data_IF_156561295046
#
_entry.id   IF_156561295046
#
_cell.length_a   1.000
_cell.length_b   1.000
_cell.length_c   1.000
_cell.angle_alpha   90.00
_cell.angle_beta   90.00
_cell.angle_gamma   90.00
#
_symmetry.space_group_name_H-M   'P 1'
#
loop_
_entity.id
_entity.type
_entity.pdbx_description
1 polymer ?
#
# COMPACT_ATOMS: atom_id res chain seq x y z
N UNK A 1 21.89 -33.35 53.99
CA UNK A 1 22.07 -35.15 53.57
C UNK A 1 22.29 -34.96 52.19
N UNK A 2 23.47 -34.82 51.64
CA UNK A 2 23.74 -36.34 50.74
C UNK A 2 22.99 -36.72 49.16
N UNK A 3 23.26 -37.16 48.17
CA UNK A 3 24.84 -36.89 47.89
C UNK A 3 24.84 -37.50 46.55
N UNK A 4 25.19 -36.66 45.07
CA UNK A 4 26.35 -37.14 44.56
C UNK A 4 26.30 -36.76 42.93
N UNK A 5 26.69 -35.82 42.27
CA UNK A 5 28.35 -36.08 41.84
C UNK A 5 28.40 -36.89 41.11
N UNK A 6 28.52 -36.33 39.86
CA UNK A 6 29.76 -36.91 38.69
C UNK A 6 30.40 -36.13 37.82
N UNK A 7 30.82 -35.26 38.13
CA UNK A 7 32.29 -34.62 37.30
C UNK A 7 32.72 -35.47 36.40
N UNK A 8 33.55 -35.27 34.91
CA UNK A 8 34.26 -35.79 34.16
C UNK A 8 35.53 -34.95 33.54
N UNK A 9 35.66 -34.70 33.73
CA UNK A 9 37.12 -33.48 33.11
C UNK A 9 38.03 -34.66 32.60
N UNK A 10 38.43 -34.60 31.17
CA UNK A 10 39.68 -34.56 30.62
C UNK A 10 40.02 -33.65 29.20
N UNK A 11 41.28 -32.93 29.78
CA UNK A 11 42.80 -32.21 29.25
C UNK A 11 42.69 -32.12 27.58
N UNK A 12 43.04 -30.97 27.37
CA UNK A 12 43.76 -30.10 26.81
C UNK A 12 44.80 -31.20 25.87
N UNK A 13 44.51 -30.92 24.49
CA UNK A 13 45.76 -30.52 23.58
C UNK A 13 45.95 -30.00 22.44
N UNK A 14 46.53 -28.67 22.72
CA UNK A 14 47.38 -27.50 21.62
C UNK A 14 47.78 -28.48 20.47
N UNK A 15 47.38 -28.00 19.24
CA UNK A 15 48.26 -27.92 18.32
C UNK A 15 47.83 -26.50 17.17
N UNK A 16 48.92 -25.77 17.40
CA UNK A 16 49.11 -24.75 16.30
C UNK A 16 49.59 -25.09 14.95
N UNK A 17 49.19 -25.56 14.08
CA UNK A 17 50.36 -25.46 12.97
C UNK A 17 49.25 -24.67 11.59
N UNK A 18 50.44 -23.30 11.08
CA UNK A 18 50.74 -22.85 10.33
C UNK A 18 51.03 -23.48 9.07
N UNK A 19 50.92 -23.40 7.99
CA UNK A 19 51.29 -23.74 6.69
C UNK A 19 50.49 -23.01 5.94
N UNK A 20 51.82 -21.59 5.48
CA UNK A 20 52.31 -21.13 4.08
C UNK A 20 51.28 -21.16 2.93
N UNK A 21 51.59 -20.45 2.61
CA UNK A 21 50.60 -19.80 1.32
C UNK A 21 52.08 -20.43 0.04
N UNK A 22 51.58 -21.26 -0.88
CA UNK A 22 52.61 -21.73 -1.91
C UNK A 22 52.08 -20.75 -3.18
N UNK A 23 52.81 -19.96 -3.68
CA UNK A 23 52.78 -19.26 -4.62
C UNK A 23 52.66 -19.84 -5.97
N UNK A 24 51.98 -19.40 -7.11
CA UNK A 24 52.14 -19.39 -8.30
C UNK A 24 53.17 -18.89 -9.17
N UNK A 25 53.91 -19.95 -8.79
CA UNK A 25 55.51 -20.52 -10.10
C UNK A 25 54.81 -20.21 -11.38
N UNK A 26 54.15 -19.54 -12.19
CA UNK A 26 54.52 -20.04 -13.93
C UNK A 26 55.76 -19.45 -14.45
N UNK A 27 55.93 -20.51 -14.86
CA UNK A 27 57.00 -20.84 -16.27
C UNK A 27 57.26 -19.87 -17.26
N UNK A 28 58.36 -18.91 -17.02
CA UNK A 28 59.11 -18.00 -18.22
C UNK A 28 59.56 -19.12 -19.12
N UNK A 29 59.52 -19.56 -20.11
CA UNK A 29 60.38 -20.08 -21.19
C UNK A 29 60.13 -19.66 -22.42
N UNK A 30 60.75 -18.31 -22.50
CA UNK A 30 61.22 -18.02 -23.86
C UNK A 30 61.42 -18.80 -24.95
N UNK A 31 61.04 -18.53 -26.45
CA UNK A 31 61.50 -19.14 -27.74
C UNK A 31 61.86 -17.80 -28.71
N UNK A 32 63.00 -17.86 -28.67
CA UNK A 32 63.64 -16.97 -29.21
C UNK A 32 62.73 -17.36 -31.28
N UNK A 33 62.81 -16.59 -32.34
CA UNK A 33 62.24 -16.89 -33.24
C UNK A 33 63.90 -17.01 -34.37
N UNK A 34 64.03 -18.45 -35.12
CA UNK A 34 64.87 -18.83 -35.84
C UNK A 34 65.07 -17.96 -37.05
N UNK A 35 66.27 -17.03 -37.46
CA UNK A 35 67.03 -16.34 -38.67
C UNK A 35 66.56 -16.97 -39.53
N UNK A 36 65.94 -16.95 -40.67
CA UNK A 36 65.87 -17.29 -41.76
C UNK A 36 66.50 -16.06 -42.91
N UNK A 37 67.26 -16.30 -43.62
CA UNK A 37 68.22 -15.38 -44.34
C UNK A 37 67.86 -14.62 -45.85
N UNK A 38 67.71 -13.66 -45.94
CA UNK A 38 67.33 -12.71 -47.02
C UNK A 38 67.56 -13.58 -48.66
N UNK A 39 66.43 -13.67 -49.60
CA UNK A 39 67.54 -13.06 -50.68
C UNK A 39 65.63 -12.15 -51.21
N UNK A 40 66.63 -10.94 -52.18
CA UNK A 40 66.42 -9.73 -52.64
C UNK A 40 65.40 -9.73 -53.88
N UNK A 41 64.32 -9.04 -54.03
CA UNK A 41 64.21 -8.14 -54.64
C UNK A 41 63.06 -6.95 -54.28
N UNK A 42 63.51 -5.97 -55.07
CA UNK A 42 62.57 -4.39 -54.60
C UNK A 42 61.33 -4.19 -56.10
N UNK A 43 60.53 -4.07 -55.38
CA UNK A 43 59.34 -3.08 -56.35
C UNK A 43 58.07 -3.32 -55.60
N UNK A 44 56.84 -2.78 -54.81
CA UNK A 44 55.72 -1.92 -55.20
C UNK A 44 55.36 -1.39 -53.72
N UNK A 45 55.26 0.14 -53.57
CA UNK A 45 54.20 0.43 -52.79
C UNK A 45 52.47 -0.15 -52.46
N UNK A 46 52.42 -0.73 -51.29
CA UNK A 46 51.16 -1.38 -51.01
C UNK A 46 50.92 -0.69 -49.65
N UNK A 47 49.59 0.61 -49.59
CA UNK A 47 48.93 1.00 -48.48
C UNK A 47 48.46 -0.37 -47.42
N UNK A 48 48.73 -0.63 -46.24
CA UNK A 48 48.30 -2.02 -45.56
C UNK A 48 47.48 -0.86 -44.72
N UNK A 49 46.02 -1.11 -44.71
CA UNK A 49 44.75 -0.71 -43.90
C UNK A 49 44.39 -1.87 -42.92
N UNK A 50 45.21 -1.10 -41.55
CA UNK A 50 44.52 -2.25 -40.54
C UNK A 50 42.67 -1.96 -40.32
N UNK A 51 42.20 -3.05 -40.46
CA UNK A 51 40.89 -3.23 -40.37
C UNK A 51 40.81 -3.41 -38.57
N UNK A 52 40.51 -2.34 -38.15
CA UNK A 52 40.09 -3.37 -36.44
C UNK A 52 38.84 -4.04 -36.55
N UNK A 53 38.69 -5.33 -36.24
CA UNK A 53 37.56 -5.87 -36.07
C UNK A 53 36.67 -5.62 -34.61
N UNK A 54 36.38 -5.12 -34.47
CA UNK A 54 35.59 -5.12 -33.05
C UNK A 54 34.44 -5.87 -33.24
N UNK A 55 34.76 -7.01 -33.03
CA UNK A 55 33.38 -8.34 -32.62
C UNK A 55 32.99 -7.86 -31.12
N UNK A 56 31.72 -6.66 -31.26
CA UNK A 56 30.49 -6.63 -30.18
C UNK A 56 30.27 -8.06 -30.17
N UNK A 57 29.90 -9.14 -29.08
CA UNK A 57 29.30 -10.19 -29.06
C UNK A 57 28.18 -9.37 -28.31
N UNK A 58 27.52 -9.64 -29.86
CA UNK A 58 25.82 -9.20 -29.02
C UNK A 58 24.82 -10.20 -28.92
N UNK A 59 25.24 -10.73 -28.30
CA UNK A 59 23.97 -12.23 -27.72
C UNK A 59 25.34 -12.36 -25.92
N UNK A 60 24.82 -12.00 -25.04
CA UNK A 60 24.96 -12.05 -23.90
C UNK A 60 23.42 -12.29 -23.39
N UNK A 61 23.37 -13.86 -22.53
CA UNK A 61 22.28 -14.09 -22.22
C UNK A 61 22.93 -13.92 -20.62
N UNK A 62 22.05 -12.72 -19.78
CA UNK A 62 21.97 -12.45 -18.30
C UNK A 62 20.78 -12.95 -18.20
N UNK A 63 21.29 -13.59 -16.86
CA UNK A 63 20.06 -14.12 -15.53
C UNK A 63 20.12 -12.98 -14.61
N UNK A 64 19.18 -12.23 -14.84
CA UNK A 64 17.99 -11.43 -13.65
C UNK A 64 18.01 -12.25 -12.56
N UNK A 65 18.61 -11.44 -11.40
CA UNK A 65 18.14 -12.63 -9.87
C UNK A 65 17.09 -11.40 -8.97
N UNK A 66 16.73 -11.93 -8.05
CA UNK A 66 15.87 -10.76 -7.46
C UNK A 66 16.41 -10.02 -6.79
N UNK A 67 16.27 -9.00 -6.51
CA UNK A 67 16.73 -7.86 -5.57
C UNK A 67 16.87 -8.56 -4.38
N UNK A 68 18.15 -7.55 -4.00
CA UNK A 68 18.15 -7.80 -2.09
C UNK A 68 16.69 -7.57 -1.27
N UNK A 69 16.16 -8.35 -0.24
CA UNK A 69 15.14 -8.10 -0.01
C UNK A 69 15.67 -7.18 1.88
N UNK A 70 14.84 -5.89 2.11
CA UNK A 70 14.85 -5.46 3.52
C UNK A 70 15.46 -6.70 4.40
N UNK A 71 16.14 -6.61 5.80
CA UNK A 71 16.27 -7.82 6.76
C UNK A 71 15.11 -8.45 7.18
N UNK A 72 13.98 -7.70 6.88
CA UNK A 72 12.61 -8.24 7.22
C UNK A 72 11.61 -8.60 6.79
N UNK A 73 12.11 -9.39 5.23
CA UNK A 73 11.68 -9.99 4.47
C UNK A 73 12.07 -10.89 3.63
N UNK A 74 11.65 -12.22 3.81
CA UNK A 74 12.58 -13.64 3.44
C UNK A 74 12.05 -13.67 2.12
N UNK A 75 10.75 -14.10 2.07
CA UNK A 75 10.27 -14.53 0.59
C UNK A 75 9.01 -13.47 0.05
N UNK A 76 9.13 -13.34 -1.45
CA UNK A 76 8.20 -12.79 -1.86
C UNK A 76 7.49 -13.60 -3.10
N UNK A 77 5.93 -13.28 -3.47
CA UNK A 77 5.39 -13.63 -4.92
C UNK A 77 5.90 -12.64 -6.47
N UNK A 78 6.45 -13.63 -7.24
CA UNK A 78 6.49 -12.57 -8.29
C UNK A 78 5.47 -12.46 -9.43
N UNK A 79 5.10 -11.23 -9.81
CA UNK A 79 3.94 -10.85 -10.27
C UNK A 79 4.46 -9.88 -11.69
N UNK A 80 4.10 -10.89 -13.17
CA UNK A 80 4.75 -10.22 -14.04
C UNK A 80 3.71 -9.67 -14.82
N UNK A 81 4.87 -8.64 -15.18
CA UNK A 81 4.24 -7.48 -16.20
C UNK A 81 4.39 -7.77 -17.63
N UNK A 82 5.40 -8.80 -17.94
CA UNK A 82 6.60 -8.83 -19.23
C UNK A 82 6.01 -10.26 -19.69
N UNK A 83 5.70 -10.51 -20.86
CA UNK A 83 5.60 -12.33 -20.87
C UNK A 83 6.77 -12.82 -21.67
N UNK A 84 7.21 -14.20 -21.78
CA UNK A 84 8.27 -14.38 -22.71
C UNK A 84 8.18 -13.87 -24.04
N UNK A 85 9.53 -13.74 -24.53
CA UNK A 85 9.47 -12.60 -25.47
C UNK A 85 8.97 -11.41 -26.07
N UNK A 86 8.56 -11.10 -24.76
CA UNK A 86 8.70 -9.37 -24.75
C UNK A 86 9.98 -8.26 -25.12
N UNK A 87 9.98 -7.56 -25.62
CA UNK A 87 11.65 -6.52 -25.94
C UNK A 87 11.28 -5.58 -24.26
N UNK A 88 12.11 -5.41 -23.82
CA UNK A 88 12.45 -4.56 -22.91
C UNK A 88 13.67 -3.69 -22.80
N UNK A 89 13.45 -2.41 -22.25
CA UNK A 89 14.26 -1.39 -22.43
C UNK A 89 15.13 -1.62 -21.15
N UNK A 90 16.10 -0.86 -21.13
CA UNK A 90 17.14 -0.63 -20.20
C UNK A 90 16.03 0.11 -18.75
N UNK A 91 16.46 -0.34 -17.46
CA UNK A 91 15.57 0.26 -16.51
C UNK A 91 14.19 -0.11 -16.61
N UNK A 92 13.63 -0.52 -17.57
CA UNK A 92 12.21 -0.81 -18.00
C UNK A 92 11.19 -2.30 -16.75
N UNK A 93 10.47 -2.03 -16.24
CA UNK A 93 9.85 -2.47 -14.95
C UNK A 93 9.35 -3.95 -15.66
N UNK A 94 10.22 -5.14 -15.11
CA UNK A 94 9.61 -6.54 -16.09
C UNK A 94 8.80 -7.07 -14.96
N UNK A 95 8.66 -7.02 -13.82
CA UNK A 95 8.16 -7.84 -12.73
C UNK A 95 7.82 -7.25 -11.89
N UNK A 96 6.69 -7.32 -10.85
CA UNK A 96 6.47 -6.67 -9.29
C UNK A 96 6.65 -8.00 -8.67
N UNK A 97 7.13 -7.66 -7.65
CA UNK A 97 7.64 -8.73 -6.70
C UNK A 97 6.52 -8.16 -5.25
N UNK A 98 5.56 -8.81 -4.92
CA UNK A 98 4.46 -8.72 -4.09
C UNK A 98 5.12 -9.26 -2.57
N UNK A 99 5.51 -8.62 -1.77
CA UNK A 99 5.71 -8.72 -0.53
C UNK A 99 4.66 -8.51 0.22
N UNK A 100 5.10 -8.92 2.14
CA UNK A 100 4.42 -8.89 2.85
C UNK A 100 3.59 -7.20 3.57
N UNK A 101 4.34 -6.90 2.94
CA UNK A 101 4.14 -5.22 3.96
C UNK A 101 4.74 -4.35 2.22
N UNK A 102 5.35 -4.67 1.29
CA UNK A 102 5.66 -3.63 -0.16
C UNK A 102 6.09 -4.08 -0.72
N UNK A 103 5.37 -3.73 -2.21
CA UNK A 103 5.87 -4.14 -3.60
C UNK A 103 6.96 -3.40 -4.15
N UNK A 104 7.69 -4.64 -4.53
CA UNK A 104 9.22 -4.08 -5.18
C UNK A 104 9.32 -4.18 -6.70
N UNK A 105 9.32 -3.50 -7.60
CA UNK A 105 9.64 -3.37 -8.90
C UNK A 105 11.01 -3.93 -9.14
N UNK A 106 11.06 -4.74 -10.02
CA UNK A 106 12.59 -5.54 -10.37
C UNK A 106 12.32 -4.72 -12.03
N UNK A 107 13.61 -4.04 -11.99
CA UNK A 107 13.84 -3.07 -13.26
C UNK A 107 14.83 -4.18 -14.35
N UNK A 108 14.88 -3.85 -15.08
CA UNK A 108 15.77 -4.62 -16.55
C UNK A 108 17.03 -3.93 -16.52
N UNK A 109 17.75 -5.14 -16.28
CA UNK A 109 19.86 -4.39 -16.18
C UNK A 109 20.33 -3.98 -17.61
N UNK A 110 19.36 -4.48 -19.02
CA UNK A 110 19.33 -4.02 -19.73
C UNK A 110 18.47 -4.13 -20.89
N UNK A 111 18.72 -3.58 -22.10
CA UNK A 111 17.29 -3.31 -23.41
C UNK A 111 17.99 -4.86 -23.63
N UNK A 112 17.19 -5.70 -24.20
CA UNK A 112 16.90 -7.26 -24.63
C UNK A 112 15.60 -7.54 -24.85
N UNK A 113 15.18 -9.15 -24.92
CA UNK A 113 13.98 -9.84 -25.17
C UNK A 113 14.38 -10.89 -24.18
N UNK A 114 13.33 -10.85 -23.22
CA UNK A 114 12.52 -11.86 -22.23
C UNK A 114 13.05 -13.56 -22.86
N UNK A 115 13.41 -14.51 -22.59
CA UNK A 115 13.84 -15.77 -23.39
C UNK A 115 13.23 -16.80 -22.92
N UNK A 116 13.55 -16.85 -21.10
CA UNK A 116 12.59 -17.19 -20.18
C UNK A 116 12.36 -17.26 -18.88
N UNK A 117 11.11 -17.56 -18.85
CA UNK A 117 10.50 -17.24 -16.91
C UNK A 117 10.53 -18.62 -16.39
N UNK A 118 11.85 -18.42 -15.04
CA UNK A 118 12.22 -19.73 -14.46
C UNK A 118 11.59 -19.59 -13.28
N UNK A 119 10.53 -18.69 -12.78
CA UNK A 119 9.24 -18.83 -12.07
C UNK A 119 8.02 -18.46 -12.43
N UNK A 120 7.32 -19.30 -12.43
CA UNK A 120 5.45 -19.14 -12.37
C UNK A 120 4.96 -17.91 -12.10
N UNK A 121 3.83 -17.40 -12.74
CA UNK A 121 3.09 -16.50 -12.09
C UNK A 121 2.57 -16.91 -10.82
N UNK A 122 2.66 -16.04 -9.63
CA UNK A 122 2.59 -16.03 -8.64
C UNK A 122 3.07 -16.91 -7.77
N UNK A 123 4.50 -17.31 -8.60
CA UNK A 123 5.15 -17.91 -7.62
C UNK A 123 6.41 -17.74 -6.27
N UNK A 124 6.84 -18.52 -5.70
CA UNK A 124 7.56 -17.79 -4.32
C UNK A 124 9.31 -17.74 -4.95
N UNK A 125 9.48 -16.71 -5.08
CA UNK A 125 10.93 -16.31 -4.81
C UNK A 125 11.65 -15.81 -3.43
N UNK A 126 12.73 -16.37 -2.94
CA UNK A 126 13.53 -16.12 -2.03
C UNK A 126 14.93 -14.70 -2.66
N UNK A 127 15.75 -14.45 -1.75
CA UNK A 127 16.40 -13.17 -2.29
C UNK A 127 17.69 -13.94 -2.79
N UNK A 128 17.96 -13.36 -4.23
CA UNK A 128 19.03 -13.73 -5.14
C UNK A 128 18.69 -15.13 -5.62
N UNK A 129 17.35 -15.22 -6.06
CA UNK A 129 17.20 -16.26 -6.99
C UNK A 129 17.10 -16.15 -8.55
N UNK A 130 17.20 -16.40 -9.55
CA UNK A 130 17.04 -15.95 -11.13
C UNK A 130 16.17 -16.00 -11.03
N UNK A 131 15.39 -14.88 -11.62
CA UNK A 131 13.93 -15.17 -12.22
C UNK A 131 13.52 -15.14 -13.36
N UNK A 132 14.53 -14.79 -14.32
CA UNK A 132 14.67 -14.30 -15.69
C UNK A 132 15.58 -14.57 -16.56
N UNK A 133 15.53 -15.27 -17.80
CA UNK A 133 16.92 -15.05 -18.83
C UNK A 133 16.53 -13.97 -19.83
N UNK A 134 17.76 -12.91 -19.71
CA UNK A 134 17.61 -11.59 -20.50
C UNK A 134 18.57 -11.95 -21.39
N UNK A 135 18.26 -11.59 -23.00
CA UNK A 135 19.38 -11.34 -24.16
C UNK A 135 19.31 -10.36 -24.52
N UNK A 136 20.51 -9.69 -24.35
CA UNK A 136 21.26 -8.29 -25.12
C UNK A 136 21.15 -8.27 -26.07
N UNK A 137 20.30 -7.35 -26.32
CA UNK A 137 20.66 -6.68 -27.77
C UNK A 137 19.93 -7.38 -29.09
N UNK A 138 18.98 -8.12 -29.16
CA UNK A 138 18.04 -9.10 -30.06
C UNK A 138 17.63 -8.44 -30.46
N UNK A 139 17.12 -8.21 -31.94
CA UNK A 139 16.16 -7.76 -33.08
C UNK A 139 15.39 -9.15 -32.72
N UNK A 140 13.86 -8.65 -33.16
CA UNK A 140 13.20 -9.72 -32.69
C UNK A 140 13.00 -11.03 -33.61
N UNK A 141 13.03 -12.24 -33.23
CA UNK A 141 12.80 -13.73 -34.04
C UNK A 141 11.57 -13.63 -34.77
N UNK A 142 11.80 -13.32 -36.24
CA UNK A 142 11.01 -13.42 -37.09
C UNK A 142 10.33 -14.94 -37.07
N UNK A 143 9.26 -14.88 -36.39
CA UNK A 143 8.15 -16.40 -36.36
C UNK A 143 7.82 -15.71 -38.11
N UNK A 144 7.85 -16.66 -38.59
CA UNK A 144 7.43 -17.39 -40.00
C UNK A 144 5.72 -16.80 -40.57
N UNK A 145 5.62 -16.36 -41.44
CA UNK A 145 4.62 -15.30 -41.77
C UNK A 145 3.95 -16.69 -42.07
N UNK A 146 3.01 -16.37 -41.31
CA UNK A 146 1.12 -17.43 -40.96
C UNK A 146 0.48 -16.12 -42.20
N UNK A 147 -0.53 -17.06 -43.24
CA UNK A 147 -1.57 -16.34 -44.33
C UNK A 147 -2.13 -15.03 -43.87
N UNK A 148 -2.16 -14.33 -44.81
CA UNK A 148 -2.81 -12.79 -44.70
C UNK A 148 -3.98 -13.28 -44.13
N UNK A 149 -4.53 -12.64 -43.08
CA UNK A 149 -6.29 -12.48 -42.64
C UNK A 149 -6.97 -11.40 -43.58
N UNK A 150 -8.51 -11.77 -43.88
CA UNK A 150 -9.14 -11.38 -44.76
C UNK A 150 -9.53 -9.66 -43.80
N UNK A 151 -9.55 -9.05 -44.97
CA UNK A 151 -9.79 -7.01 -44.69
C UNK A 151 -11.09 -6.90 -43.64
N UNK A 152 -10.40 -5.86 -42.19
CA UNK A 152 -11.35 -5.50 -41.57
C UNK A 152 -11.66 -4.26 -41.83
N UNK A 153 -12.86 -3.80 -41.91
CA UNK A 153 -13.22 -2.52 -42.46
C UNK A 153 -13.09 -1.05 -42.04
N UNK A 154 -13.22 0.00 -42.34
CA UNK A 154 -12.56 1.06 -42.20
C UNK A 154 -13.06 2.02 -41.01
N UNK A 155 -12.25 2.71 -40.42
CA UNK A 155 -12.60 3.47 -39.17
C UNK A 155 -13.17 4.70 -39.20
N UNK A 156 -14.35 4.81 -37.78
CA UNK A 156 -15.28 5.81 -38.06
C UNK A 156 -14.41 7.28 -37.79
N UNK A 157 -14.90 8.68 -38.63
CA UNK A 157 -14.90 9.60 -38.79
C UNK A 157 -14.88 10.75 -37.24
N UNK A 158 -13.69 11.25 -37.70
CA UNK A 158 -13.34 12.52 -36.32
C UNK A 158 -14.38 13.20 -35.43
N UNK A 159 -14.40 13.39 -34.19
CA UNK A 159 -15.53 14.51 -34.13
C UNK A 159 -15.85 15.73 -34.40
N UNK A 160 -16.92 15.81 -34.87
CA UNK A 160 -17.23 17.96 -35.70
C UNK A 160 -16.80 18.87 -34.49
N UNK A 161 -16.84 19.54 -34.53
CA UNK A 161 -16.47 21.11 -33.74
C UNK A 161 -17.94 21.08 -33.08
N UNK A 162 -18.01 21.66 -31.74
CA UNK A 162 -18.53 22.19 -31.01
C UNK A 162 -19.36 23.40 -31.72
N UNK A 163 -20.61 23.57 -31.57
CA UNK A 163 -21.65 24.66 -32.17
C UNK A 163 -21.89 25.35 -31.24
N UNK A 164 -22.54 26.49 -30.78
CA UNK A 164 -23.04 27.10 -29.88
C UNK A 164 -24.18 26.79 -29.20
N UNK A 165 -23.98 26.76 -27.80
CA UNK A 165 -25.45 26.94 -27.01
C UNK A 165 -26.43 27.23 -27.11
N UNK A 166 -27.56 26.42 -27.51
CA UNK A 166 -29.34 27.50 -27.01
C UNK A 166 -29.36 27.22 -26.22
N UNK A 167 -30.05 28.75 -25.27
CA UNK A 167 -30.56 28.85 -24.26
C UNK A 167 -32.01 28.95 -23.85
N UNK A 168 -32.21 28.16 -24.09
CA UNK A 168 -34.07 27.18 -23.72
C UNK A 168 -34.34 25.67 -22.51
N UNK A 169 -34.78 26.04 -21.80
CA UNK A 169 -35.07 24.83 -20.77
C UNK A 169 -36.00 24.39 -21.22
N UNK A 170 -36.35 22.89 -21.20
CA UNK A 170 -37.62 22.15 -21.91
C UNK A 170 -38.87 21.84 -20.73
N UNK A 171 -39.99 21.97 -20.68
CA UNK A 171 -40.77 22.18 -19.84
C UNK A 171 -41.06 20.50 -18.94
N UNK A 172 -41.83 21.11 -17.83
CA UNK A 172 -41.81 20.24 -16.49
C UNK A 172 -43.30 19.65 -17.00
N UNK A 173 -43.60 18.28 -16.91
CA UNK A 173 -44.41 17.66 -16.99
C UNK A 173 -45.42 17.51 -15.49
N UNK A 174 -46.74 17.81 -15.95
CA UNK A 174 -47.47 17.67 -14.69
C UNK A 174 -47.84 16.75 -13.72
N UNK A 175 -48.16 16.58 -12.65
CA UNK A 175 -48.18 15.84 -11.56
C UNK A 175 -49.24 14.88 -11.60
N UNK A 176 -50.19 14.04 -11.85
CA UNK A 176 -51.02 13.29 -11.37
C UNK A 176 -51.96 13.48 -10.29
N UNK A 177 -52.89 14.39 -9.47
CA UNK A 177 -53.04 14.53 -8.63
C UNK A 177 -54.46 13.23 -8.32
N UNK A 178 -54.30 11.97 -8.00
CA UNK A 178 -54.82 10.66 -7.39
C UNK A 178 -54.76 10.00 -6.82
N UNK A 179 -55.26 9.96 -5.97
CA UNK A 179 -55.10 8.82 -4.24
C UNK A 179 -54.83 7.35 -4.35
N UNK A 180 -54.15 6.70 -4.36
CA UNK A 180 -53.56 5.20 -4.36
C UNK A 180 -54.44 4.53 -3.43
N UNK A 181 -55.76 4.20 -3.68
CA UNK A 181 -56.15 3.09 -2.99
C UNK A 181 -55.87 1.70 -3.03
N UNK A 182 -54.81 1.19 -1.88
CA UNK A 182 -54.47 0.13 -1.91
C UNK A 182 -55.72 -1.37 -1.66
N UNK A 183 -56.06 -2.46 -1.61
CA UNK A 183 -56.34 -3.33 -1.57
C UNK A 183 -55.61 -4.87 -2.20
N UNK A 184 -55.74 -5.46 -1.57
CA UNK A 184 -54.36 -6.87 -1.55
C UNK A 184 -55.19 -8.17 -2.60
N UNK A 185 -53.94 -8.37 -3.33
CA UNK A 185 -55.01 -9.52 -4.03
C UNK A 185 -54.44 -10.85 -3.49
N UNK A 186 -54.86 -11.59 -2.53
CA UNK A 186 -54.83 -13.08 -2.46
C UNK A 186 -55.74 -13.69 -2.90
N UNK A 187 -55.19 -15.17 -3.20
CA UNK A 187 -55.90 -16.33 -3.93
C UNK A 187 -56.17 -16.36 -5.61
N UNK A 188 -55.34 -16.76 -6.33
CA UNK A 188 -56.28 -17.74 -7.13
C UNK A 188 -55.57 -18.93 -7.47
N UNK A 189 -56.02 -20.35 -7.68
CA UNK A 189 -55.03 -21.55 -7.61
C UNK A 189 -55.22 -21.81 -9.17
N UNK A 190 -54.26 -22.88 -9.26
CA UNK A 190 -53.64 -23.18 -10.78
C UNK A 190 -55.06 -24.28 -11.73
N UNK A 191 -55.45 -23.96 -12.85
CA UNK A 191 -56.30 -25.29 -13.37
C UNK A 191 -55.34 -25.20 -14.64
N UNK A 192 -54.75 -26.86 -14.47
CA UNK A 192 -54.35 -27.10 -15.85
C UNK A 192 -54.73 -27.40 -17.24
N UNK A 193 -54.52 -27.07 -18.04
CA UNK A 193 -55.59 -27.68 -19.99
C UNK A 193 -53.58 -27.41 -20.32
N UNK A 194 -54.08 -28.70 -21.57
CA UNK A 194 -53.26 -29.53 -22.06
C UNK A 194 -51.96 -29.12 -23.49
N UNK A 195 -51.30 -30.09 -22.99
CA UNK A 195 -50.14 -30.26 -23.89
C UNK A 195 -49.88 -30.30 -25.52
N UNK A 196 -49.60 -29.59 -26.39
CA UNK A 196 -49.13 -29.81 -27.33
C UNK A 196 -48.40 -29.26 -28.67
N UNK A 197 -47.12 -29.85 -29.52
CA UNK A 197 -46.23 -30.27 -29.69
C UNK A 197 -45.02 -28.94 -29.34
N UNK A 198 -44.04 -29.51 -29.20
CA UNK A 198 -42.39 -28.69 -29.06
C UNK A 198 -42.03 -28.46 -30.34
N UNK A 199 -42.33 -27.33 -30.77
CA UNK A 199 -40.90 -26.62 -31.85
C UNK A 199 -39.71 -25.92 -31.04
N UNK A 200 -38.53 -26.49 -31.11
CA UNK A 200 -37.67 -26.04 -31.02
C UNK A 200 -37.07 -24.75 -31.13
N UNK A 201 -37.62 -23.49 -30.49
CA UNK A 201 -37.43 -22.26 -30.70
C UNK A 201 -36.37 -22.56 -30.08
N UNK A 202 -34.95 -21.59 -30.39
CA UNK A 202 -33.53 -21.53 -29.52
C UNK A 202 -33.48 -21.12 -28.11
N UNK A 203 -33.05 -21.54 -27.54
CA UNK A 203 -32.45 -21.11 -26.16
C UNK A 203 -32.38 -19.92 -25.69
N UNK A 204 -33.90 -19.14 -25.25
CA UNK A 204 -33.96 -17.96 -25.04
C UNK A 204 -32.83 -17.29 -23.68
N UNK A 205 -31.97 -16.52 -24.34
CA UNK A 205 -31.05 -16.30 -23.23
C UNK A 205 -32.08 -15.66 -21.53
N UNK A 206 -31.88 -16.83 -20.75
CA UNK A 206 -31.50 -16.97 -19.59
C UNK A 206 -30.41 -16.38 -19.00
N UNK A 207 -30.44 -14.87 -18.77
CA UNK A 207 -29.63 -13.95 -18.29
C UNK A 207 -28.43 -14.75 -17.74
N UNK A 208 -27.64 -14.59 -18.01
CA UNK A 208 -26.11 -15.64 -18.18
C UNK A 208 -25.63 -14.67 -16.79
N UNK A 209 -25.81 -15.09 -15.13
CA UNK A 209 -25.69 -14.81 -13.97
C UNK A 209 -24.01 -15.20 -13.74
N UNK A 210 -23.00 -14.52 -14.18
CA UNK A 210 -22.03 -14.66 -14.77
C UNK A 210 -21.24 -14.18 -13.30
N UNK A 211 -20.07 -15.55 -12.65
CA UNK A 211 -19.42 -15.61 -11.32
C UNK A 211 -17.94 -15.44 -11.75
N UNK A 212 -17.40 -14.23 -11.54
CA UNK A 212 -15.83 -13.95 -11.81
C UNK A 212 -15.14 -14.32 -10.21
N UNK A 213 -14.13 -15.20 -10.43
CA UNK A 213 -13.21 -15.95 -9.07
C UNK A 213 -12.27 -15.12 -9.63
N UNK A 214 -11.33 -14.02 -8.35
CA UNK A 214 -9.95 -13.49 -8.02
C UNK A 214 -9.34 -14.23 -7.29
N UNK A 215 -7.63 -14.65 -7.39
CA UNK A 215 -7.57 -15.36 -6.24
C UNK A 215 -6.60 -13.58 -5.55
N UNK A 216 -6.94 -14.20 -3.95
CA UNK A 216 -5.81 -12.84 -3.24
C UNK A 216 -4.79 -12.64 -3.80
N UNK A 217 -4.09 -11.41 -3.46
CA UNK A 217 -2.77 -11.58 -3.42
C UNK A 217 -2.43 -11.26 -1.86
N UNK A 218 -1.14 -11.76 -1.93
CA UNK A 218 0.05 -11.87 -0.50
C UNK A 218 -0.65 -11.20 0.48
N UNK A 219 -0.20 -9.92 0.66
CA UNK A 219 -0.55 -8.32 0.89
C UNK A 219 -1.93 -8.62 1.46
N UNK A 220 -2.87 -9.02 0.52
CA UNK A 220 -4.60 -9.09 0.92
C UNK A 220 -4.38 -9.96 1.70
N UNK A 221 -4.33 -10.82 1.73
CA UNK A 221 -3.95 -12.35 2.46
C UNK A 221 -3.62 -11.83 3.62
N UNK A 222 -2.37 -11.77 4.39
CA UNK A 222 -1.72 -10.55 5.75
C UNK A 222 -2.96 -9.62 6.33
N UNK A 223 -2.97 -8.52 5.47
CA UNK A 223 -3.89 -8.31 5.77
C UNK A 223 -5.30 -8.58 6.20
N UNK A 224 -5.66 -9.70 5.94
CA UNK A 224 -7.11 -9.98 5.94
C UNK A 224 -7.30 -11.25 7.47
N UNK A 225 -5.42 -11.85 7.64
CA UNK A 225 -5.30 -12.53 8.46
C UNK A 225 -4.87 -11.46 9.80
N UNK A 226 -4.39 -10.47 9.59
CA UNK A 226 -4.43 -9.52 10.77
C UNK A 226 -5.46 -9.01 11.44
N UNK A 227 -5.84 -8.54 10.31
CA UNK A 227 -7.46 -7.69 11.03
C UNK A 227 -8.41 -9.22 11.66
N UNK A 228 -8.99 -10.18 11.25
CA UNK A 228 -8.82 -11.42 11.83
C UNK A 228 -8.68 -11.75 13.16
N UNK A 229 -7.38 -11.91 13.33
CA UNK A 229 -6.42 -12.02 14.77
C UNK A 229 -6.62 -10.56 15.55
N UNK A 230 -6.71 -9.49 15.05
CA UNK A 230 -7.34 -8.26 15.77
C UNK A 230 -8.62 -8.64 16.30
N UNK A 231 -9.71 -8.94 15.77
CA UNK A 231 -10.86 -9.52 16.19
C UNK A 231 -11.02 -10.52 17.25
N UNK A 232 -9.93 -11.42 17.15
CA UNK A 232 -10.35 -12.76 17.66
C UNK A 232 -9.74 -12.58 19.24
N UNK A 233 -8.43 -11.81 18.87
CA UNK A 233 -7.43 -11.48 20.70
C UNK A 233 -8.34 -10.56 21.53
N UNK A 234 -8.62 -8.92 20.77
CA UNK A 234 -9.34 -7.92 21.92
C UNK A 234 -10.93 -8.17 22.14
N UNK A 235 -11.22 -7.37 22.73
CA UNK A 235 -12.23 -7.23 23.56
C UNK A 235 -12.92 -5.97 22.56
N UNK A 236 -13.38 -6.37 21.37
CA UNK A 236 -13.50 -5.12 21.00
C UNK A 236 -14.50 -4.36 21.50
N UNK A 237 -14.56 -2.98 22.06
CA UNK A 237 -16.00 -2.09 21.96
C UNK A 237 -15.85 -0.67 21.74
N UNK A 238 -16.63 -0.69 21.34
CA UNK A 238 -16.63 1.43 20.45
C UNK A 238 -17.74 1.88 21.10
N UNK A 239 -17.05 3.58 21.47
CA UNK A 239 -18.05 4.29 22.01
C UNK A 239 -18.06 5.59 21.03
N UNK A 240 -19.00 6.16 21.21
CA UNK A 240 -19.29 7.36 19.87
C UNK A 240 -19.53 8.68 20.42
N UNK A 241 -18.79 9.81 20.41
CA UNK A 241 -19.43 10.91 20.55
C UNK A 241 -19.48 11.58 19.57
N UNK A 242 -20.60 13.07 19.49
CA UNK A 242 -20.65 14.19 18.86
C UNK A 242 -19.75 15.64 18.85
N UNK A 243 -18.98 16.06 17.89
CA UNK A 243 -18.11 16.67 18.51
C UNK A 243 -18.83 18.07 16.71
N UNK A 244 -18.75 19.12 17.70
CA UNK A 244 -19.47 20.91 17.19
C UNK A 244 -17.90 21.54 16.67
N UNK A 245 -17.64 21.33 15.31
CA UNK A 245 -16.66 21.57 14.26
C UNK A 245 -16.55 23.26 14.17
N UNK A 246 -17.58 24.01 14.66
CA UNK A 246 -18.13 25.16 14.16
C UNK A 246 -16.30 26.40 14.37
N UNK A 247 -16.30 26.00 15.61
CA UNK A 247 -15.15 26.95 16.19
C UNK A 247 -13.41 26.43 16.05
N UNK A 248 -13.83 25.53 15.26
CA UNK A 248 -12.26 24.69 14.98
C UNK A 248 -12.73 24.93 13.41
N UNK A 249 -13.16 25.39 12.54
CA UNK A 249 -13.61 25.45 11.40
C UNK A 249 -13.67 27.14 11.13
N UNK A 250 -14.19 28.00 12.23
CA UNK A 250 -13.82 29.01 12.33
C UNK A 250 -12.58 29.75 12.19
N UNK A 251 -11.91 29.64 14.05
CA UNK A 251 -9.97 29.37 13.39
C UNK A 251 -9.53 29.30 12.39
N UNK A 252 -9.55 27.75 11.98
CA UNK A 252 -8.69 27.47 10.50
C UNK A 252 -9.32 28.56 9.20
N UNK A 253 -10.43 28.95 9.56
CA UNK A 253 -10.75 30.35 8.17
C UNK A 253 -10.29 31.41 8.29
N UNK A 254 -9.97 31.48 9.60
CA UNK A 254 -9.63 33.30 9.89
C UNK A 254 -7.88 33.03 9.68
N UNK A 255 -7.83 31.67 10.25
CA UNK A 255 -5.98 31.80 10.51
C UNK A 255 -5.29 30.77 9.12
N UNK A 256 -6.04 30.75 8.21
CA UNK A 256 -5.22 29.54 7.21
C UNK A 256 -4.18 30.17 5.92
N UNK A 257 -4.74 31.74 6.06
CA UNK A 257 -3.51 32.41 5.11
C UNK A 257 -2.09 32.91 5.70
N UNK A 258 -2.68 33.10 7.03
CA UNK A 258 -1.54 33.51 7.73
C UNK A 258 -0.66 32.26 8.03
N UNK A 259 -1.10 31.22 8.75
CA UNK A 259 -0.35 29.89 8.85
C UNK A 259 0.56 29.63 7.94
N UNK A 260 0.04 29.67 6.47
CA UNK A 260 0.44 29.00 5.48
C UNK A 260 1.38 29.82 5.22
N UNK A 261 1.73 31.32 5.29
CA UNK A 261 2.61 32.60 4.82
C UNK A 261 4.01 31.81 5.73
N UNK A 262 3.79 32.18 7.06
CA UNK A 262 4.46 31.71 8.18
C UNK A 262 5.08 30.25 7.81
N UNK A 263 4.33 28.95 7.65
CA UNK A 263 4.77 27.89 8.07
C UNK A 263 4.90 27.14 7.04
N UNK A 264 4.71 28.06 5.48
CA UNK A 264 4.64 27.23 4.30
C UNK A 264 4.03 26.04 4.22
N UNK A 265 2.71 25.80 4.56
CA UNK A 265 2.03 24.34 5.39
C UNK A 265 0.47 24.82 5.23
N UNK A 266 -0.55 24.19 5.03
CA UNK A 266 -1.73 24.35 4.81
C UNK A 266 -2.07 23.96 6.29
N UNK A 267 -2.93 24.44 7.16
CA UNK A 267 -3.77 24.32 8.02
C UNK A 267 -4.65 23.31 8.33
N UNK A 268 -4.68 21.79 8.29
CA UNK A 268 -5.48 20.99 8.42
C UNK A 268 -6.61 20.92 9.53
N UNK A 269 -7.32 19.99 9.35
CA UNK A 269 -7.84 19.20 10.86
C UNK A 269 -7.13 18.19 11.51
N UNK A 270 -6.55 17.69 10.90
CA UNK A 270 -5.77 16.29 11.46
C UNK A 270 -4.93 17.26 12.36
N UNK A 271 -4.18 18.14 12.37
CA UNK A 271 -2.99 18.52 13.43
C UNK A 271 -4.14 18.69 15.05
N UNK A 272 -5.39 19.39 14.71
CA UNK A 272 -6.30 19.56 15.70
C UNK A 272 -6.63 18.48 16.60
N UNK A 273 -6.91 16.99 15.69
CA UNK A 273 -7.25 16.15 16.45
C UNK A 273 -6.05 15.00 16.99
N UNK A 274 -4.79 15.23 16.25
CA UNK A 274 -3.47 14.38 16.82
C UNK A 274 -2.92 15.32 17.99
N UNK A 275 -3.03 16.53 18.10
CA UNK A 275 -3.12 17.21 19.54
C UNK A 275 -3.75 17.14 20.59
N UNK A 276 -4.81 17.08 20.16
CA UNK A 276 -6.45 16.78 21.19
C UNK A 276 -6.40 15.07 21.86
N UNK A 277 -5.67 14.36 20.92
CA UNK A 277 -5.16 12.78 21.05
C UNK A 277 -4.28 12.22 21.80
N UNK A 278 -3.17 13.23 21.48
CA UNK A 278 -1.80 13.42 22.38
C UNK A 278 -2.19 13.90 23.74
N UNK A 279 -3.27 14.83 24.15
CA UNK A 279 -3.00 15.40 25.09
C UNK A 279 -4.32 14.44 25.91
N UNK A 280 -5.42 14.31 25.53
CA UNK A 280 -6.08 13.27 25.83
C UNK A 280 -5.64 11.87 26.32
N UNK A 281 -4.44 11.37 25.78
CA UNK A 281 -3.47 10.14 26.04
C UNK A 281 -2.76 10.28 26.89
N UNK A 282 -2.26 11.64 27.85
CA UNK A 282 -1.00 11.86 28.76
C UNK A 282 -2.12 12.09 30.16
N UNK A 283 -3.46 12.27 29.82
CA UNK A 283 -4.58 12.16 30.74
C UNK A 283 -5.26 10.73 31.41
N UNK A 284 -5.38 9.90 30.42
CA UNK A 284 -5.68 8.69 29.81
C UNK A 284 -4.49 8.03 29.74
N UNK A 285 -3.30 7.42 30.40
CA UNK A 285 -2.64 6.25 30.23
C UNK A 285 -2.76 5.20 29.54
N UNK A 286 -3.94 4.70 30.05
CA UNK A 286 -4.48 3.19 29.87
C UNK A 286 -4.98 2.64 28.44
N UNK A 287 -4.80 4.23 28.01
CA UNK A 287 -5.37 3.70 26.39
C UNK A 287 -4.37 4.05 25.46
N UNK A 288 -3.10 4.62 25.90
CA UNK A 288 -2.26 4.29 25.41
C UNK A 288 -1.06 3.47 25.94
N UNK A 289 -1.59 2.37 26.69
CA UNK A 289 -0.97 1.10 27.11
C UNK A 289 -1.57 0.08 26.02
N UNK A 290 -0.71 -1.15 26.36
CA UNK A 290 -1.18 -2.49 25.45
C UNK A 290 -1.03 -3.69 26.67
N UNK A 291 -1.65 -5.16 26.04
CA UNK A 291 -1.20 -5.73 26.78
C UNK A 291 -0.61 -6.53 25.83
N UNK A 292 0.70 -7.26 26.56
CA UNK A 292 2.03 -8.16 26.21
C UNK A 292 0.82 -9.57 26.52
N UNK A 293 0.52 -9.97 25.59
CA UNK A 293 0.29 -11.55 25.71
C UNK A 293 1.17 -12.87 25.91
N UNK A 294 1.99 -12.56 25.62
CA UNK A 294 3.38 -13.38 25.84
C UNK A 294 3.76 -13.22 27.30
N UNK A 295 4.31 -12.31 27.96
CA UNK A 295 4.52 -11.89 29.47
C UNK A 295 3.52 -11.69 30.19
N UNK A 296 2.41 -11.52 29.66
CA UNK A 296 1.08 -11.51 30.58
C UNK A 296 1.35 -10.08 31.57
N UNK A 297 2.09 -9.34 30.97
CA UNK A 297 1.95 -7.71 31.51
C UNK A 297 1.01 -6.40 30.50
N UNK A 298 0.72 -5.76 31.06
CA UNK A 298 0.16 -4.40 30.80
C UNK A 298 1.68 -3.24 30.51
N UNK A 299 2.07 -2.98 29.53
CA UNK A 299 3.11 -2.34 29.00
C UNK A 299 2.68 -0.98 28.66
N UNK A 300 2.73 0.11 29.91
CA UNK A 300 2.37 1.77 29.53
C UNK A 300 3.31 2.44 29.27
N UNK A 301 3.31 3.27 28.07
CA UNK A 301 4.64 4.31 27.76
C UNK A 301 4.00 6.22 27.74
N UNK A 302 5.22 6.29 28.18
CA UNK A 302 5.27 7.75 28.62
C UNK A 302 5.37 8.42 27.48
N UNK A 303 5.61 8.28 26.09
CA UNK A 303 5.36 8.70 24.88
C UNK A 303 3.73 8.66 24.10
N UNK A 304 4.29 9.30 23.54
CA UNK A 304 2.89 9.29 22.21
C UNK A 304 3.17 9.22 20.84
N UNK A 305 3.29 8.44 20.35
CA UNK A 305 3.93 8.02 18.52
C UNK A 305 1.84 7.85 18.09
N UNK A 306 1.23 8.40 17.35
CA UNK A 306 0.45 8.46 16.27
C UNK A 306 0.39 7.98 15.17
N UNK A 307 0.16 6.83 14.76
CA UNK A 307 0.07 6.35 13.44
C UNK A 307 -1.47 6.85 12.82
N UNK A 308 -1.39 7.36 11.84
CA UNK A 308 -1.94 8.10 10.78
C UNK A 308 -2.63 7.15 9.54
N UNK A 309 -3.71 6.67 9.53
CA UNK A 309 -4.05 5.80 7.94
C UNK A 309 -4.11 6.96 7.26
N UNK A 310 -3.30 6.67 5.88
CA UNK A 310 -3.28 6.92 4.47
C UNK A 310 -3.62 6.50 3.64
N UNK A 311 -4.99 6.25 2.82
CA UNK A 311 -5.48 6.02 1.82
C UNK A 311 -4.22 6.55 0.30
N UNK A 312 -3.32 4.93 -0.64
CA UNK A 312 -2.80 5.35 -1.21
C UNK A 312 -3.47 4.36 -2.42
N UNK A 313 -2.96 4.50 -3.67
CA UNK A 313 -3.38 3.38 -5.04
C UNK A 313 -2.84 2.35 -4.53
N UNK A 314 -2.24 1.71 -3.96
CA UNK A 314 -1.81 0.38 -3.43
C UNK A 314 -2.22 0.24 -2.75
N UNK A 315 -3.04 0.59 -1.74
CA UNK A 315 -4.30 0.74 -0.57
C UNK A 315 -3.81 1.43 0.55
N UNK A 316 -4.15 0.66 1.99
CA UNK A 316 -4.05 1.66 3.32
C UNK A 316 -2.91 1.59 3.53
N UNK A 317 -2.17 2.63 4.17
CA UNK A 317 -0.96 2.39 4.76
C UNK A 317 -1.04 3.14 5.74
N UNK A 318 -0.40 3.12 7.09
CA UNK A 318 -0.30 3.66 8.63
C UNK A 318 1.23 4.06 9.00
N UNK A 319 1.64 5.37 8.59
CA UNK A 319 2.35 5.90 8.76
C UNK A 319 2.77 6.19 10.25
N UNK A 320 3.69 6.33 11.07
CA UNK A 320 3.68 6.69 12.15
C UNK A 320 4.09 8.34 12.59
N UNK A 321 3.61 9.15 13.61
CA UNK A 321 4.29 10.81 13.73
C UNK A 321 4.67 10.41 15.19
N UNK A 322 6.11 10.67 15.15
CA UNK A 322 6.75 10.01 16.71
C UNK A 322 6.66 10.92 17.77
N UNK A 323 6.39 11.16 18.55
CA UNK A 323 6.70 12.19 20.39
C UNK A 323 5.88 13.04 20.31
N UNK A 324 4.20 12.99 19.50
CA UNK A 324 3.37 14.03 19.28
C UNK A 324 2.88 14.85 20.18
N UNK A 325 3.58 14.50 21.61
CA UNK A 325 3.41 15.55 22.49
C UNK A 325 4.21 16.34 22.30
N UNK A 326 5.02 17.08 22.18
CA UNK A 326 6.34 17.84 21.84
C UNK A 326 5.70 18.41 20.73
N UNK A 327 4.65 18.28 19.81
CA UNK A 327 4.99 19.01 18.43
C UNK A 327 3.66 20.12 18.91
N UNK A 328 4.07 21.22 18.27
CA UNK A 328 3.18 22.10 17.63
C UNK A 328 2.18 21.81 16.56
N UNK A 329 1.26 22.66 15.92
CA UNK A 329 0.09 22.17 15.08
C UNK A 329 1.31 21.98 13.47
N UNK A 330 2.15 23.35 13.80
CA UNK A 330 3.21 23.47 12.39
C UNK A 330 3.45 22.08 12.12
N UNK A 331 4.39 21.73 12.98
CA UNK A 331 5.51 20.65 13.07
C UNK A 331 4.33 19.02 12.56
N UNK A 332 3.16 18.75 13.26
CA UNK A 332 2.25 18.03 12.63
C UNK A 332 1.62 17.72 11.71
N UNK A 333 1.54 19.15 11.26
CA UNK A 333 0.67 19.09 9.49
C UNK A 333 2.44 19.04 8.32
N UNK A 334 3.03 19.62 9.24
CA UNK A 334 4.32 18.82 7.93
C UNK A 334 5.25 17.66 8.07
N UNK A 335 4.97 16.99 9.06
CA UNK A 335 4.99 15.30 9.41
C UNK A 335 3.67 14.51 8.74
N UNK A 336 2.96 15.19 9.02
CA UNK A 336 1.78 14.21 8.17
C UNK A 336 2.16 14.76 6.72
N UNK A 337 2.56 16.15 5.71
CA UNK A 337 2.46 15.92 4.67
C UNK A 337 3.47 15.48 3.91
N UNK A 338 4.80 15.72 5.41
CA UNK A 338 5.78 13.90 4.79
C UNK A 338 5.29 12.77 4.16
N UNK A 339 5.06 12.18 5.22
CA UNK A 339 4.05 10.93 5.38
C UNK A 339 3.61 10.57 4.40
N UNK A 340 2.46 11.47 4.16
CA UNK A 340 1.40 11.84 3.09
C UNK A 340 2.13 11.40 1.89
N UNK A 341 3.08 12.38 1.07
CA UNK A 341 4.29 12.33 0.40
C UNK A 341 4.43 11.36 -0.05
N UNK A 342 5.06 11.11 1.05
CA UNK A 342 6.28 9.36 0.65
C UNK A 342 5.01 8.15 0.65
N UNK A 343 3.90 8.11 1.01
CA UNK A 343 2.77 7.37 0.94
C UNK A 343 2.42 7.19 -0.74
N UNK A 344 2.21 8.10 -0.98
CA UNK A 344 1.55 8.75 -2.40
C UNK A 344 2.43 7.95 -3.32
N UNK A 345 4.12 8.79 -3.03
CA UNK A 345 5.35 7.65 -3.67
C UNK A 345 5.51 6.24 -3.83
N UNK A 346 5.19 5.75 -2.83
CA UNK A 346 5.25 4.33 -2.57
C UNK A 346 6.66 4.13 -2.11
N UNK A 347 7.02 5.65 -1.38
CA UNK A 347 8.71 5.92 -0.66
C UNK A 347 8.98 5.53 1.01
N UNK A 348 7.24 5.14 1.49
CA UNK A 348 7.37 4.50 3.14
C UNK A 348 8.50 3.29 3.42
N UNK A 349 9.25 3.58 4.29
CA UNK A 349 10.11 2.68 4.98
C UNK A 349 9.65 1.73 5.71
N UNK A 350 9.75 0.70 6.26
CA UNK A 350 9.19 -0.01 7.52
C UNK A 350 8.95 0.08 8.59
N UNK A 351 10.02 1.49 8.78
CA UNK A 351 10.48 2.19 9.66
C UNK A 351 9.05 3.58 10.14
N UNK A 352 8.44 3.57 9.11
CA UNK A 352 7.51 4.89 8.94
C UNK A 352 6.88 4.26 9.39
N UNK A 353 6.50 3.00 9.16
CA UNK A 353 5.11 2.41 9.46
C UNK A 353 5.13 1.72 10.77
N UNK A 354 6.19 1.38 11.85
CA UNK A 354 6.36 0.48 13.16
C UNK A 354 6.55 1.42 14.09
N UNK A 355 5.94 1.09 15.31
CA UNK A 355 6.20 1.89 16.27
C UNK A 355 4.90 2.03 17.24
N UNK A 356 4.19 2.74 16.39
CA UNK A 356 3.24 3.59 16.57
C UNK A 356 2.28 3.05 18.28
N UNK A 357 2.01 3.84 19.00
CA UNK A 357 1.18 3.37 20.36
C UNK A 357 -0.04 3.71 20.08
N UNK A 358 -0.63 4.48 19.49
CA UNK A 358 -2.47 5.04 19.29
C UNK A 358 -2.79 5.44 17.75
N UNK A 359 -4.13 4.34 17.21
CA UNK A 359 -4.41 4.98 15.53
C UNK A 359 -5.17 5.86 15.54
N UNK A 360 -5.38 7.11 14.74
CA UNK A 360 -6.22 7.77 13.92
C UNK A 360 -6.23 7.32 12.89
N UNK A 361 -7.85 7.07 12.49
CA UNK A 361 -8.46 6.64 10.64
C UNK A 361 -9.60 7.90 10.34
N UNK A 362 -9.19 8.08 9.04
CA UNK A 362 -10.38 9.31 9.19
C UNK A 362 -11.12 8.63 7.74
N UNK A 363 -11.96 8.36 8.31
CA UNK A 363 -13.22 7.74 6.47
C UNK A 363 -13.68 9.00 6.27
N UNK A 364 -14.00 10.02 7.04
CA UNK A 364 -14.68 11.31 6.96
C UNK A 364 -13.95 11.98 5.45
N UNK A 365 -13.01 11.62 4.60
CA UNK A 365 -12.85 11.99 3.36
C UNK A 365 -13.02 11.20 2.42
N UNK A 366 -13.74 10.22 2.89
CA UNK A 366 -14.81 9.40 1.86
C UNK A 366 -16.25 9.57 2.10
N UNK A 367 -16.86 10.62 2.71
CA UNK A 367 -18.26 10.99 3.34
C UNK A 367 -18.47 9.93 3.95
N UNK A 368 -17.84 8.92 5.02
CA UNK A 368 -18.41 8.05 6.15
C UNK A 368 -18.97 8.64 6.91
N UNK A 369 -20.55 8.47 7.32
CA UNK A 369 -20.93 8.99 8.59
C UNK A 369 -20.67 8.62 10.12
N UNK A 370 -20.10 7.72 10.04
CA UNK A 370 -19.94 7.08 11.12
C UNK A 370 -18.97 5.27 10.81
N UNK A 371 -18.33 4.90 11.61
CA UNK A 371 -18.02 3.45 11.62
C UNK A 371 -17.42 3.01 13.00
N UNK A 372 -17.00 1.84 13.15
CA UNK A 372 -16.43 0.82 14.32
C UNK A 372 -14.97 0.70 13.61
N UNK A 373 -14.24 1.33 13.25
CA UNK A 373 -12.74 0.61 13.07
C UNK A 373 -12.12 -0.13 13.34
N UNK A 374 -11.51 -0.89 13.35
CA UNK A 374 -10.65 -2.13 13.55
C UNK A 374 -9.06 -1.81 13.71
N UNK A 375 -8.76 -2.20 15.14
CA UNK A 375 -7.52 -1.53 16.09
C UNK A 375 -6.68 -2.71 15.35
N UNK A 376 -5.82 -1.45 15.34
CA UNK A 376 -4.42 -2.32 14.52
C UNK A 376 -3.38 -2.45 15.22
N UNK A 377 -2.83 -4.11 15.65
CA UNK A 377 -2.45 -4.48 16.49
C UNK A 377 -1.08 -3.86 16.33
N UNK A 378 0.42 -3.62 17.26
CA UNK A 378 -0.49 -4.26 19.07
C UNK A 378 -1.03 -3.45 19.77
N UNK A 379 -1.25 -2.25 18.69
CA UNK A 379 -2.17 -1.05 19.84
C UNK A 379 -3.45 -1.68 20.16
N UNK A 380 -3.81 -0.34 21.75
CA UNK A 380 -5.14 -0.88 22.50
C UNK A 380 -6.73 -0.02 21.74
N UNK A 381 -6.42 0.76 21.02
CA UNK A 381 -6.97 1.41 20.81
C UNK A 381 -6.99 2.44 19.29
N UNK A 382 -7.74 2.66 18.18
CA UNK A 382 -8.27 3.31 17.39
C UNK A 382 -9.72 4.41 17.32
N UNK A 383 -8.76 5.96 17.56
CA UNK A 383 -10.02 6.83 16.79
C UNK A 383 -10.35 6.87 15.09
N UNK A 384 -11.78 6.58 15.23
CA UNK A 384 -12.35 6.93 13.82
C UNK A 384 -12.71 8.06 13.61
N UNK A 385 -12.29 9.64 12.92
CA UNK A 385 -12.85 10.02 12.24
C UNK A 385 -13.90 10.65 11.39
N UNK A 386 -14.83 11.07 10.91
CA UNK A 386 -16.15 11.18 9.94
C UNK A 386 -15.95 11.70 9.55
N UNK A 387 -17.38 12.24 8.55
CA UNK A 387 -17.41 13.47 7.47
C UNK A 387 -17.93 14.46 8.90
N UNK A 388 -17.70 15.72 8.42
CA UNK A 388 -18.42 16.88 8.76
C UNK A 388 -19.84 17.31 7.94
N UNK A 389 -20.97 17.22 8.28
CA UNK A 389 -22.14 17.33 8.18
C UNK A 389 -22.62 18.40 9.12
N UNK A 390 -23.47 19.36 8.20
CA UNK A 390 -24.49 20.61 8.32
C UNK A 390 -25.80 20.12 9.22
N UNK A 391 -25.88 19.67 10.52
CA UNK A 391 -26.85 19.10 11.22
C UNK A 391 -27.94 20.27 12.00
N UNK A 392 -29.38 20.03 12.07
CA UNK A 392 -30.08 21.02 13.13
C UNK A 392 -30.17 20.71 14.42
N UNK A 393 -29.31 21.14 15.31
CA UNK A 393 -28.84 20.28 17.02
C UNK A 393 -29.30 21.52 17.69
N UNK A 394 -29.67 20.83 19.09
CA UNK A 394 -30.61 22.22 20.09
C UNK A 394 -29.30 22.59 20.61
N UNK A 395 -29.17 24.21 20.07
CA UNK A 395 -28.14 24.67 21.45
C UNK A 395 -29.01 26.08 22.48
N UNK A 396 -28.79 26.24 23.62
CA UNK A 396 -29.27 26.60 23.91
C UNK A 396 -30.77 27.03 24.44
N UNK A 397 -31.77 25.33 23.95
CA UNK A 397 -33.14 25.85 23.23
C UNK A 397 -33.65 26.45 22.50
N UNK A 398 -32.57 26.44 21.20
CA UNK A 398 -33.16 26.96 20.12
C UNK A 398 -32.57 25.84 18.79
N UNK A 399 -33.10 25.49 18.19
CA UNK A 399 -32.97 24.73 16.94
C UNK A 399 -31.67 25.30 15.90
N UNK A 400 -30.46 25.14 15.73
CA UNK A 400 -29.48 25.45 14.72
C UNK A 400 -28.63 24.79 13.83
N UNK A 401 -28.06 25.21 12.96
CA UNK A 401 -27.59 23.99 12.30
C UNK A 401 -26.29 24.55 12.27
N UNK A 402 -25.46 23.11 12.91
CA UNK A 402 -23.96 23.31 12.97
C UNK A 402 -23.24 22.23 12.60
N UNK A 403 -21.89 22.32 12.04
CA UNK A 403 -21.38 21.42 11.06
C UNK A 403 -20.76 20.31 12.26
N UNK A 404 -21.62 19.58 12.33
CA UNK A 404 -20.66 17.98 13.31
C UNK A 404 -20.27 16.92 12.42
N UNK A 405 -19.57 16.62 13.70
CA UNK A 405 -18.93 15.06 13.47
C UNK A 405 -18.89 14.11 14.17
N UNK A 406 -19.11 12.61 13.91
CA UNK A 406 -18.83 11.92 14.90
C UNK A 406 -17.65 11.45 14.65
N UNK A 407 -17.32 11.16 16.07
CA UNK A 407 -15.72 10.38 16.68
C UNK A 407 -16.34 8.78 17.10
N UNK A 408 -15.91 8.23 16.73
CA UNK A 408 -16.17 6.87 17.41
C UNK A 408 -14.27 6.67 17.94
N UNK A 409 -13.95 5.59 19.13
CA UNK A 409 -13.14 5.36 19.89
C UNK A 409 -13.56 3.51 19.89
N UNK A 410 -12.74 2.86 18.96
CA UNK A 410 -12.66 1.43 19.63
C UNK A 410 -11.58 1.00 20.17
N UNK A 411 -11.27 0.34 20.82
CA UNK A 411 -10.59 0.01 22.47
C UNK A 411 -11.22 -1.37 22.59
N UNK A 412 -9.41 -2.06 23.34
CA UNK A 412 -9.37 -3.35 24.03
C UNK A 412 -10.27 -3.45 25.57
N UNK A 413 -11.27 -3.56 25.29
CA UNK A 413 -12.19 -3.83 26.77
C UNK A 413 -11.58 -4.86 27.95
N UNK A 414 -10.61 -5.69 27.46
CA UNK A 414 -9.46 -6.34 28.22
C UNK A 414 -8.62 -5.18 29.42
N UNK A 415 -8.06 -3.96 28.63
CA UNK A 415 -7.63 -2.93 29.20
C UNK A 415 -7.90 -1.72 29.73
N UNK A 416 -8.73 -1.52 28.53
CA UNK A 416 -9.60 0.46 28.50
C UNK A 416 -11.26 -0.15 29.54
N UNK A 417 -11.53 0.72 30.73
CA UNK A 417 -12.61 0.50 31.35
C UNK A 417 -13.63 1.57 30.35
N UNK A 418 -14.69 1.78 30.42
CA UNK A 418 -15.95 2.43 29.72
C UNK A 418 -15.89 3.47 30.52
N UNK A 419 -15.16 3.93 31.76
CA UNK A 419 -15.24 5.41 32.19
C UNK A 419 -14.15 5.87 31.61
N UNK A 420 -12.70 5.43 31.12
CA UNK A 420 -11.39 6.06 30.67
C UNK A 420 -11.68 6.26 29.55
N UNK A 421 -12.66 5.41 28.27
CA UNK A 421 -12.45 5.35 27.09
C UNK A 421 -13.77 6.48 26.96
N UNK A 422 -15.03 6.91 27.88
CA UNK A 422 -15.66 8.00 27.42
C UNK A 422 -15.05 9.22 28.14
N UNK A 423 -14.00 9.11 29.33
CA UNK A 423 -13.18 10.64 29.37
C UNK A 423 -12.61 10.91 28.40
N UNK A 424 -11.60 9.82 27.83
CA UNK A 424 -10.79 9.99 26.90
C UNK A 424 -11.30 11.00 25.38
N UNK A 425 -12.29 10.56 25.26
CA UNK A 425 -13.50 11.02 24.11
C UNK A 425 -14.39 11.92 24.21
N UNK A 426 -14.49 12.83 25.57
CA UNK A 426 -14.63 13.86 25.92
C UNK A 426 -13.29 14.92 25.79
N UNK A 427 -12.38 14.33 26.99
CA UNK A 427 -11.69 15.23 26.37
C UNK A 427 -11.03 16.03 25.18
N UNK A 428 -10.72 14.67 24.11
CA UNK A 428 -10.71 15.39 22.65
C UNK A 428 -12.04 16.06 22.19
N UNK A 429 -13.26 15.66 22.52
CA UNK A 429 -14.41 16.98 22.11
C UNK A 429 -14.17 18.30 22.86
N UNK A 430 -13.56 18.33 23.92
CA UNK A 430 -13.49 19.26 24.40
C UNK A 430 -12.14 20.02 23.71
N UNK A 431 -10.99 19.41 23.70
CA UNK A 431 -10.07 20.07 22.67
C UNK A 431 -10.37 20.75 21.04
N UNK A 432 -11.31 19.89 20.77
CA UNK A 432 -11.50 20.24 19.38
C UNK A 432 -12.91 21.63 18.98
N UNK A 433 -13.52 21.36 20.09
CA UNK A 433 -14.99 22.16 20.44
C UNK A 433 -14.46 23.23 20.67
N UNK A 434 -13.30 23.18 21.47
CA UNK A 434 -12.30 24.62 21.71
C UNK A 434 -11.08 24.38 22.22
N UNK A 435 -10.17 24.62 20.64
CA UNK A 435 -8.57 24.67 21.00
C UNK A 435 -7.32 25.68 22.10
N UNK A 436 -8.71 26.87 22.31
CA UNK A 436 -8.00 27.23 23.67
C UNK A 436 -7.70 26.24 24.73
N UNK A 437 -8.23 25.30 25.03
CA UNK A 437 -8.56 24.17 25.62
C UNK A 437 -6.68 24.07 26.10
N UNK A 438 -6.27 23.67 24.82
CA UNK A 438 -4.63 23.40 25.30
C UNK A 438 -3.67 24.70 25.39
N UNK A 439 -4.16 25.47 25.68
CA UNK A 439 -3.07 26.93 25.83
C UNK A 439 -3.26 27.18 27.23
N UNK A 440 -4.61 26.83 27.53
CA UNK A 440 -4.79 26.95 28.87
C UNK A 440 -4.46 25.97 30.15
N UNK A 441 -4.31 24.89 29.63
CA UNK A 441 -4.00 23.61 30.40
C UNK A 441 -5.46 23.00 31.13
N UNK A 442 -6.34 22.86 30.54
CA UNK A 442 -7.89 22.76 31.43
C UNK A 442 -8.28 21.09 30.69
#
# INVERSE_FOLDING_TARGET
MLSHSRCLTRNFGRSLSAIRQVGNKQIKRSRTPRCLRLKSDPRSSIFQIQYFRTSVAYNEVVTVKTPAFAESVTEGDVRWEKAVGDTVSEDEVVCEIETDKTSVQVPSPAAGVIEELLVPDGGKVEGGTPLFKLRKGGLPRLLQPLLPPSAAPPPPPPPSAVGPIPTTMPPVPPVPAHAMDTKPVSAIKPTAAPAAPVAQAEGGAKGARTESRVKMNRMRLRIAQRLKEAQNTCAMLTTFNEVDMSNISEMRKSYKDAFLKKHNIKLGFMSAFVKAAAYALADQPAVNAVIDDTTKEIVYRDYVDISVAVATPKGLVVPVIRNVEGMNFADIEKAINLLGEKARKNELAVEDMDGGTFTISNGGVFGSMFGTPIINPPQSAILGMHGIFDRPVAVGGKVEIRPMMYVALTYDHRLIDGREAVTFLRKIKSVVEDPRVLLLDM
#
